data_IF_002054897821
#
_entry.id   IF_002054897821
#
_cell.length_a   1.000
_cell.length_b   1.000
_cell.length_c   1.000
_cell.angle_alpha   90.00
_cell.angle_beta   90.00
_cell.angle_gamma   90.00
#
_symmetry.space_group_name_H-M   'P 1'
#
loop_
_entity.id
_entity.type
_entity.pdbx_description
1 polymer ?
#
# COMPACT_ATOMS: atom_id res chain seq x y z
N UNK A 1 -9.21 -15.33 -4.35
CA UNK A 1 -10.71 -14.86 -3.97
C UNK A 1 -10.63 -14.96 -5.24
N UNK A 2 -12.23 -14.66 -6.15
CA UNK A 2 -12.90 -14.09 -6.98
C UNK A 2 -12.55 -12.28 -7.55
N UNK A 3 -12.37 -12.40 -8.77
CA UNK A 3 -11.96 -10.69 -9.22
C UNK A 3 -13.08 -9.67 -8.62
N UNK A 4 -14.57 -10.35 -8.74
CA UNK A 4 -15.38 -9.64 -7.76
C UNK A 4 -15.21 -9.35 -6.50
N UNK A 5 -14.83 -10.46 -5.25
CA UNK A 5 -14.46 -10.14 -4.34
C UNK A 5 -13.40 -9.37 -3.90
N UNK A 6 -12.25 -9.42 -4.99
CA UNK A 6 -11.65 -8.20 -4.74
C UNK A 6 -11.52 -6.82 -4.61
N UNK A 7 -12.69 -6.76 -6.04
CA UNK A 7 -13.40 -5.25 -5.72
C UNK A 7 -13.58 -4.78 -4.69
N UNK A 8 -14.60 -5.35 -4.41
CA UNK A 8 -15.43 -5.15 -3.04
C UNK A 8 -14.82 -5.03 -1.68
N UNK A 9 -13.55 -5.65 -1.92
CA UNK A 9 -12.76 -5.67 -0.47
C UNK A 9 -12.02 -4.18 -0.65
N UNK A 10 -11.19 -4.30 -2.18
CA UNK A 10 -10.74 -2.69 -2.25
C UNK A 10 -11.68 -1.53 -1.75
N UNK A 11 -13.05 -1.60 -2.51
CA UNK A 11 -14.32 -0.55 -2.52
C UNK A 11 -14.48 -0.41 -0.55
N UNK A 12 -13.84 -1.30 -0.09
CA UNK A 12 -14.49 -1.38 1.69
C UNK A 12 -13.43 -0.72 2.32
N UNK A 13 -12.41 -1.08 1.97
CA UNK A 13 -10.75 -0.78 2.37
C UNK A 13 -10.92 1.08 1.93
N UNK A 14 -11.17 1.64 0.76
CA UNK A 14 -11.16 2.72 0.52
C UNK A 14 -12.14 3.81 1.05
N UNK A 15 -13.48 2.90 1.72
CA UNK A 15 -14.35 3.81 2.54
C UNK A 15 -14.13 3.90 3.81
N UNK A 16 -13.04 2.92 4.54
CA UNK A 16 -12.46 3.28 5.80
C UNK A 16 -11.26 3.67 5.72
N UNK A 17 -10.43 4.30 4.65
CA UNK A 17 -9.59 5.22 4.43
C UNK A 17 -9.70 6.41 4.68
N UNK A 18 -11.39 6.53 4.15
CA UNK A 18 -11.53 8.12 3.87
C UNK A 18 -12.60 8.33 5.47
N UNK A 19 -13.12 7.36 5.73
CA UNK A 19 -13.77 7.57 7.63
C UNK A 19 -12.52 7.77 8.80
N UNK A 20 -11.55 7.11 8.41
CA UNK A 20 -10.03 7.84 8.87
C UNK A 20 -9.09 8.40 8.69
N UNK A 21 -10.07 9.56 7.85
CA UNK A 21 -9.27 10.50 7.12
C UNK A 21 -7.78 10.45 6.57
N UNK A 22 -7.48 9.38 5.86
CA UNK A 22 -5.99 9.10 5.17
C UNK A 22 -6.14 9.56 3.87
N UNK A 23 -7.55 10.02 3.29
CA UNK A 23 -7.02 10.36 2.13
C UNK A 23 -7.39 11.40 1.84
N UNK A 24 -6.34 12.14 2.36
CA UNK A 24 -6.04 13.72 2.16
C UNK A 24 -4.72 14.38 1.09
N UNK A 25 -4.80 15.30 0.94
CA UNK A 25 -4.01 15.94 -0.16
C UNK A 25 -2.47 15.87 0.44
N UNK A 26 -1.40 15.55 -0.58
CA UNK A 26 0.02 15.48 -0.14
C UNK A 26 0.51 13.85 0.57
N UNK A 27 -0.47 13.15 0.80
CA UNK A 27 -0.33 11.70 1.82
C UNK A 27 0.39 11.19 0.32
N UNK A 28 1.19 9.73 0.97
CA UNK A 28 1.76 9.12 0.10
C UNK A 28 1.74 7.63 1.00
N UNK A 29 1.17 6.73 -0.35
CA UNK A 29 0.82 5.35 0.28
C UNK A 29 1.99 4.77 0.01
N UNK A 30 2.82 3.95 0.68
CA UNK A 30 3.67 3.07 0.48
C UNK A 30 2.96 1.49 0.78
N UNK A 31 3.05 0.91 -0.67
CA UNK A 31 2.81 -0.36 -0.84
C UNK A 31 3.83 -1.69 -0.05
N UNK A 32 3.49 -1.90 0.89
CA UNK A 32 4.41 -2.85 1.70
C UNK A 32 3.51 -4.65 1.83
N UNK A 33 2.90 -4.95 0.28
CA UNK A 33 2.39 -5.81 0.00
C UNK A 33 2.18 -6.52 -0.96
N UNK A 34 2.45 -8.17 -1.81
CA UNK A 34 2.30 -8.18 -3.20
C UNK A 34 1.60 -8.35 -4.00
N UNK A 35 1.84 -7.33 -5.69
CA UNK A 35 1.42 -7.19 -6.35
C UNK A 35 -0.24 -7.45 -6.10
N UNK A 36 -0.53 -8.60 -6.03
CA UNK A 36 -2.09 -9.42 -6.30
C UNK A 36 -3.18 -8.31 -5.31
N UNK A 37 -2.23 -8.19 -4.42
CA UNK A 37 -3.39 -7.42 -3.14
C UNK A 37 -3.18 -5.73 -3.51
N UNK A 38 -2.49 -5.25 -4.01
CA UNK A 38 -2.55 -3.58 -4.07
C UNK A 38 -3.25 -3.22 -4.96
N UNK A 39 -3.35 -4.24 -6.40
CA UNK A 39 -3.84 -4.23 -7.81
C UNK A 39 -5.02 -3.55 -7.50
N UNK A 40 -6.14 -3.44 -7.41
CA UNK A 40 -7.64 -2.94 -7.26
C UNK A 40 -7.38 -1.58 -6.33
N UNK A 41 -6.84 -1.97 -5.18
CA UNK A 41 -7.19 -1.00 -3.90
C UNK A 41 -6.17 0.40 -5.00
N UNK A 42 -5.16 0.24 -5.58
CA UNK A 42 -4.05 1.38 -6.28
C UNK A 42 -4.91 1.83 -7.35
N UNK A 43 -5.70 1.31 -8.26
CA UNK A 43 -6.53 2.06 -9.21
C UNK A 43 -7.33 3.16 -7.82
N UNK A 44 -7.98 2.68 -7.18
CA UNK A 44 -8.75 3.77 -6.49
C UNK A 44 -8.17 4.77 -5.72
N UNK A 45 -6.64 4.52 -5.82
CA UNK A 45 -5.89 5.69 -5.12
C UNK A 45 -5.02 5.99 -6.08
N UNK A 46 -5.45 5.70 -7.49
CA UNK A 46 -4.65 6.52 -8.34
C UNK A 46 -4.46 8.35 -8.42
N UNK A 47 -5.24 9.23 -7.86
CA UNK A 47 -5.12 10.30 -7.73
C UNK A 47 -4.16 10.85 -6.57
N UNK A 48 -3.50 9.51 -5.76
CA UNK A 48 -2.23 9.77 -5.06
C UNK A 48 -1.16 9.90 -5.39
N UNK A 49 -0.21 10.25 -4.52
CA UNK A 49 1.30 9.68 -4.10
C UNK A 49 1.15 7.72 -3.82
N UNK A 50 2.05 7.41 -5.25
CA UNK A 50 1.96 5.65 -4.63
C UNK A 50 3.52 5.45 -4.74
N UNK A 51 4.10 4.64 -3.91
CA UNK A 51 6.14 3.89 -3.89
C UNK A 51 5.55 2.31 -3.57
N UNK A 52 6.12 1.70 -4.26
CA UNK A 52 6.49 0.29 -3.92
C UNK A 52 7.73 0.15 -3.79
N UNK A 53 8.59 0.12 -2.64
CA UNK A 53 9.45 0.17 -2.82
C UNK A 53 10.18 -0.74 -2.56
N UNK A 54 9.50 -2.00 -2.51
CA UNK A 54 9.61 -3.28 -2.73
C UNK A 54 9.65 -3.63 -4.05
N UNK A 55 9.22 -3.28 -4.99
CA UNK A 55 9.18 -3.63 -6.65
C UNK A 55 10.33 -3.95 -7.09
N UNK A 56 10.80 -5.27 -7.43
CA UNK A 56 11.57 -5.69 -8.38
C UNK A 56 13.01 -6.24 -7.06
N UNK A 57 12.75 -5.93 -5.90
CA UNK A 57 13.97 -5.98 -4.78
C UNK A 57 13.42 -7.72 -4.73
N UNK A 58 14.82 -8.62 -4.53
CA UNK A 58 15.17 -9.85 -3.93
C UNK A 58 14.34 -9.93 -2.36
N UNK A 59 13.88 -11.31 -1.85
CA UNK A 59 13.54 -10.87 -0.16
C UNK A 59 14.83 -10.60 0.49
N UNK A 60 15.64 -10.82 0.46
CA UNK A 60 17.05 -10.24 1.52
C UNK A 60 17.06 -8.74 1.44
N UNK A 61 16.90 -8.24 0.12
CA UNK A 61 16.79 -6.71 -0.39
C UNK A 61 15.61 -5.74 0.61
N UNK A 62 14.06 -6.79 0.76
CA UNK A 62 13.12 -6.34 0.84
C UNK A 62 13.48 -6.16 2.80
N UNK A 63 13.53 -7.82 2.65
CA UNK A 63 13.90 -7.63 4.68
C UNK A 63 14.84 -6.55 5.06
N UNK A 64 15.99 -6.48 4.45
CA UNK A 64 16.77 -5.44 4.84
C UNK A 64 16.37 -4.09 4.65
N UNK A 65 15.53 -3.46 3.74
CA UNK A 65 14.92 -2.04 3.53
C UNK A 65 14.04 -1.74 4.90
N UNK A 66 13.16 -3.33 4.96
CA UNK A 66 11.95 -3.21 6.13
C UNK A 66 12.86 -2.83 7.65
N UNK A 67 14.04 -3.68 7.61
CA UNK A 67 14.77 -3.22 9.09
C UNK A 67 14.98 -1.91 8.88
N UNK A 68 15.94 -0.99 8.07
CA UNK A 68 15.89 -0.07 8.02
C UNK A 68 14.94 0.83 8.70
N UNK A 69 14.04 1.25 7.61
CA UNK A 69 12.76 1.39 7.76
C UNK A 69 11.81 1.36 9.36
N UNK A 70 12.08 0.38 10.06
CA UNK A 70 11.87 -0.01 11.26
C UNK A 70 12.44 0.75 12.17
N UNK A 71 14.26 0.40 11.78
CA UNK A 71 15.22 1.16 12.56
C UNK A 71 15.40 2.63 13.04
N UNK A 72 14.76 3.53 11.65
CA UNK A 72 15.25 4.69 11.61
C UNK A 72 13.91 5.67 12.43
N UNK A 73 12.73 4.87 12.92
CA UNK A 73 11.55 5.20 13.65
C UNK A 73 11.70 4.90 15.14
N UNK A 74 12.67 4.51 15.24
CA UNK A 74 13.53 4.21 17.07
C UNK A 74 14.18 5.23 17.90
N UNK A 75 14.15 6.73 17.06
CA UNK A 75 14.74 7.61 17.56
C UNK A 75 13.76 8.71 17.82
#
# INVERSE_FOLDING_TARGET
>A
MSTSARLQWAGRVYRMMGRAGLLREGVIFIWLAGRDYKKELSELLKKYQQEDPMEHRRMGERLRWLNLALSVNQK
#
